data_IF_654335751876
#
_entry.id   IF_654335751876
#
_cell.length_a   1.000
_cell.length_b   1.000
_cell.length_c   1.000
_cell.angle_alpha   90.00
_cell.angle_beta   90.00
_cell.angle_gamma   90.00
#
_symmetry.space_group_name_H-M   'P 1'
#
loop_
_entity.id
_entity.type
_entity.pdbx_description
1 polymer ?
#
# COMPACT_ATOMS: atom_id res chain seq x y z
N UNK A 1 5.10 9.48 -2.45
CA UNK A 1 4.06 7.90 -2.35
C UNK A 1 5.03 7.37 -1.68
N UNK A 2 6.15 6.19 -1.88
CA UNK A 2 6.99 5.65 -0.93
C UNK A 2 8.52 5.82 -1.49
N UNK A 3 9.11 5.75 -0.35
CA UNK A 3 10.74 5.25 -1.03
C UNK A 3 10.95 3.92 -0.28
N UNK A 4 11.61 3.67 -1.19
CA UNK A 4 12.12 1.74 -0.74
C UNK A 4 12.40 1.66 0.86
N UNK A 5 13.05 2.37 1.34
CA UNK A 5 13.54 2.84 2.78
C UNK A 5 12.40 2.63 3.83
N UNK A 6 11.14 3.48 3.39
CA UNK A 6 9.84 3.31 3.99
C UNK A 6 9.01 1.86 4.12
N UNK A 7 8.73 1.30 3.10
CA UNK A 7 8.44 0.25 3.01
C UNK A 7 9.52 -0.40 4.06
N UNK A 8 10.93 -1.07 3.77
CA UNK A 8 11.86 -1.90 4.09
C UNK A 8 11.67 -1.43 5.64
N UNK A 9 11.36 -0.26 6.86
CA UNK A 9 11.51 0.19 8.12
C UNK A 9 9.78 -0.33 8.50
N UNK A 10 8.95 -0.23 7.03
CA UNK A 10 7.66 -0.72 8.31
C UNK A 10 7.32 -2.53 7.45
N UNK A 11 8.34 -3.11 7.04
CA UNK A 11 8.46 -4.61 7.20
C UNK A 11 9.36 -4.89 7.98
N UNK A 12 9.80 -4.56 8.34
CA UNK A 12 11.04 -4.54 9.41
C UNK A 12 12.38 -5.40 8.62
N UNK A 13 12.47 -4.98 7.62
CA UNK A 13 13.85 -5.33 6.82
C UNK A 13 14.83 -4.70 7.35
N UNK A 14 15.78 -4.93 7.50
CA UNK A 14 17.27 -3.97 7.99
C UNK A 14 18.67 -4.78 7.44
N UNK A 15 18.35 -5.62 6.37
CA UNK A 15 19.28 -6.01 5.04
C UNK A 15 19.10 -5.14 3.72
N UNK A 16 20.23 -5.35 3.61
CA UNK A 16 20.40 -5.19 1.86
C UNK A 16 20.49 -6.15 0.56
N UNK A 17 19.43 -6.66 -0.03
CA UNK A 17 19.81 -7.81 -0.96
C UNK A 17 18.67 -7.13 -2.18
N UNK A 18 19.72 -7.36 -2.96
CA UNK A 18 19.21 -6.79 -4.61
C UNK A 18 17.72 -7.71 -5.02
N UNK A 19 17.34 -9.31 -4.66
CA UNK A 19 16.47 -9.50 -4.74
C UNK A 19 15.31 -8.69 -4.12
N UNK A 20 15.41 -8.76 -2.91
CA UNK A 20 14.25 -8.21 -2.13
C UNK A 20 13.98 -6.62 -2.32
N UNK A 21 15.25 -6.11 -2.64
CA UNK A 21 14.84 -4.32 -2.84
C UNK A 21 14.34 -4.38 -4.51
N UNK A 22 14.20 -5.64 -5.59
CA UNK A 22 13.65 -5.10 -6.70
C UNK A 22 12.33 -5.77 -6.33
N UNK A 23 12.04 -6.57 -5.81
CA UNK A 23 10.41 -7.14 -5.50
C UNK A 23 9.71 -5.85 -5.07
N UNK A 24 10.51 -5.58 -4.08
CA UNK A 24 9.82 -4.19 -3.05
C UNK A 24 9.53 -2.83 -3.63
N UNK A 25 10.57 -2.76 -4.68
CA UNK A 25 9.92 -1.63 -5.58
C UNK A 25 9.03 -1.98 -6.57
N UNK A 26 8.58 -3.48 -6.90
CA UNK A 26 7.98 -3.55 -8.21
C UNK A 26 6.54 -3.45 -7.10
N UNK A 27 6.34 -4.14 -5.76
CA UNK A 27 4.91 -3.52 -4.94
C UNK A 27 4.48 -2.22 -4.85
N UNK A 28 5.84 -1.55 -4.21
CA UNK A 28 5.35 0.16 -4.46
C UNK A 28 4.39 0.24 -5.74
N UNK A 29 5.06 -0.28 -6.83
CA UNK A 29 4.44 0.38 -8.37
C UNK A 29 2.84 -0.07 -8.33
N UNK A 30 2.74 -1.80 -7.56
CA UNK A 30 1.84 -2.49 -7.51
C UNK A 30 0.58 -1.49 -7.03
N UNK A 31 1.19 -0.99 -5.38
CA UNK A 31 -0.08 -0.35 -4.32
C UNK A 31 -0.02 0.61 -4.91
N UNK A 32 0.98 1.80 -5.76
CA UNK A 32 0.08 3.26 -6.53
C UNK A 32 -0.66 2.55 -7.87
N UNK A 33 -0.52 1.87 -8.35
CA UNK A 33 -1.60 1.83 -9.44
C UNK A 33 -2.82 0.90 -9.07
N UNK A 34 -2.77 0.30 -7.49
CA UNK A 34 -4.07 -0.31 -6.56
C UNK A 34 -4.69 0.75 -6.22
N UNK A 35 -4.39 2.11 -5.96
CA UNK A 35 -4.88 3.29 -5.45
C UNK A 35 -5.24 4.06 -6.34
N UNK A 36 -4.63 4.21 -7.36
CA UNK A 36 -5.03 4.87 -8.14
C UNK A 36 -6.57 4.50 -8.92
N UNK A 37 -6.66 3.10 -9.07
CA UNK A 37 -7.59 2.86 -9.82
C UNK A 37 -8.67 2.73 -8.88
N UNK A 38 -8.50 2.31 -7.27
CA UNK A 38 -9.32 2.24 -6.38
C UNK A 38 -9.85 4.08 -6.23
N UNK A 39 -8.91 4.82 -5.99
CA UNK A 39 -9.33 6.17 -5.29
C UNK A 39 -9.87 7.10 -6.62
N UNK A 40 -9.14 7.27 -7.70
CA UNK A 40 -9.14 7.77 -8.92
C UNK A 40 -7.60 8.60 -8.93
N UNK A 41 -7.58 9.15 -10.02
CA UNK A 41 -6.28 9.73 -10.60
C UNK A 41 -5.85 10.64 -10.20
N UNK A 42 -6.72 11.34 -9.30
CA UNK A 42 -6.50 12.83 -8.63
C UNK A 42 -6.10 12.61 -6.91
N UNK A 43 -5.94 11.59 -6.88
CA UNK A 43 -6.11 11.80 -5.27
C UNK A 43 -4.70 12.08 -4.80
N UNK A 44 -4.39 12.65 -3.53
CA UNK A 44 -2.88 13.33 -3.06
C UNK A 44 -1.96 11.86 -2.66
N UNK A 45 -0.91 11.90 -3.28
CA UNK A 45 0.35 10.60 -3.32
C UNK A 45 1.17 11.39 -1.65
N UNK A 46 0.67 12.23 -1.25
CA UNK A 46 1.53 12.59 -0.42
C UNK A 46 0.88 12.92 1.05
N UNK A 47 -0.85 12.03 0.92
CA UNK A 47 -2.02 12.28 2.16
C UNK A 47 -1.09 11.07 2.76
N UNK A 48 -1.13 10.96 3.95
CA UNK A 48 -0.63 10.12 4.81
C UNK A 48 -1.34 8.87 5.15
N UNK A 49 -3.02 8.72 4.94
CA UNK A 49 -3.59 7.89 4.27
C UNK A 49 -3.16 7.14 3.16
N UNK A 50 -3.17 7.98 1.85
CA UNK A 50 -2.75 6.97 1.10
C UNK A 50 -1.38 6.30 0.76
N UNK A 51 -0.25 6.66 1.96
CA UNK A 51 0.80 5.94 1.88
C UNK A 51 0.26 4.96 3.00
N UNK A 52 0.00 5.34 4.25
CA UNK A 52 -0.64 3.89 4.94
C UNK A 52 -1.40 2.71 4.28
N UNK A 53 -2.33 2.93 3.17
CA UNK A 53 -2.54 2.08 2.73
C UNK A 53 -1.92 1.81 1.25
N UNK A 54 -1.15 2.14 0.86
CA UNK A 54 0.06 1.57 0.05
C UNK A 54 0.89 0.64 1.05
N UNK A 55 1.43 0.69 1.92
CA UNK A 55 2.08 0.25 3.09
C UNK A 55 1.23 -0.98 3.06
N UNK A 56 -0.41 -0.85 3.79
CA UNK A 56 -0.86 -2.50 3.82
C UNK A 56 -1.04 -3.22 2.81
N UNK A 57 -1.06 -2.49 1.76
CA UNK A 57 -1.08 -3.45 0.50
C UNK A 57 -0.35 -4.33 -0.03
N UNK A 58 1.25 -3.68 0.13
CA UNK A 58 2.75 -3.75 0.27
C UNK A 58 2.87 -4.94 0.76
N UNK A 59 2.35 -5.03 2.34
CA UNK A 59 2.58 -5.55 3.18
C UNK A 59 2.01 -7.36 3.20
N UNK A 60 0.39 -6.79 2.74
CA UNK A 60 -0.13 -7.94 2.56
C UNK A 60 -0.07 -8.79 1.00
N UNK A 61 0.91 -8.03 0.37
CA UNK A 61 1.65 -8.81 -0.98
C UNK A 61 2.88 -8.91 -0.80
N UNK A 62 3.73 -8.32 0.06
CA UNK A 62 4.76 -9.30 0.34
C UNK A 62 4.40 -10.62 1.21
N UNK A 63 3.86 -10.79 2.29
CA UNK A 63 3.50 -11.59 2.93
C UNK A 63 2.29 -12.73 2.53
N UNK A 64 1.56 -12.65 1.71
CA UNK A 64 0.93 -13.92 1.04
C UNK A 64 1.64 -14.48 0.24
N UNK A 65 3.42 -14.13 -0.47
CA UNK A 65 3.73 -15.00 -1.19
C UNK A 65 4.03 -16.32 -0.51
N UNK A 66 4.19 -16.16 0.75
CA UNK A 66 3.95 -17.56 1.50
C UNK A 66 2.35 -18.04 2.09
N UNK A 67 1.45 -18.68 1.44
CA UNK A 67 0.61 -18.87 2.01
C UNK A 67 0.02 -19.47 3.27
N UNK A 68 -0.67 -18.41 4.12
CA UNK A 68 -1.44 -18.86 5.55
C UNK A 68 -2.33 -18.22 6.10
N UNK A 69 -2.00 -16.85 6.00
CA UNK A 69 -3.19 -15.70 6.72
C UNK A 69 -3.82 -15.00 6.24
N UNK A 70 -5.46 -15.44 6.49
CA UNK A 70 -6.51 -14.62 5.90
C UNK A 70 -6.07 -13.40 7.00
N UNK A 71 -5.83 -12.26 5.88
CA UNK A 71 -6.41 -10.80 6.68
C UNK A 71 -7.24 -10.64 6.90
N UNK A 72 -7.44 -10.20 8.41
CA UNK A 72 -8.61 -10.18 9.30
C UNK A 72 -9.73 -8.97 8.38
N UNK A 73 -10.67 -9.39 8.42
CA UNK A 73 -11.77 -9.49 8.87
C UNK A 73 -12.24 -7.52 8.88
N UNK A 74 -11.76 -6.95 9.55
CA UNK A 74 -12.25 -6.10 9.91
C UNK A 74 -10.62 -4.81 9.56
N UNK A 75 -9.53 -5.27 9.41
CA UNK A 75 -8.53 -4.69 8.51
C UNK A 75 -8.98 -4.11 7.11
N UNK A 76 -9.88 -5.19 6.56
CA UNK A 76 -10.42 -4.97 5.16
C UNK A 76 -11.83 -3.79 4.88
N UNK A 77 -12.12 -4.22 6.20
CA UNK A 77 -13.42 -3.21 6.22
C UNK A 77 -13.17 -1.81 6.27
N UNK A 78 -11.57 -1.64 7.06
CA UNK A 78 -11.05 0.01 7.37
C UNK A 78 -10.45 0.34 6.12
N UNK A 79 -10.11 -0.25 5.33
CA UNK A 79 -9.10 -0.35 4.33
C UNK A 79 -10.12 0.06 3.24
N UNK A 80 -11.07 -0.74 3.02
CA UNK A 80 -12.61 0.14 2.23
C UNK A 80 -13.18 1.22 2.49
N UNK A 81 -13.71 1.52 4.10
CA UNK A 81 -13.67 2.83 4.43
C UNK A 81 -12.95 4.24 4.00
N UNK A 82 -11.42 3.94 4.33
CA UNK A 82 -10.33 4.91 3.78
C UNK A 82 -10.50 5.01 2.09
N UNK A 83 -10.62 3.84 1.26
CA UNK A 83 -10.68 4.17 0.01
C UNK A 83 -12.19 5.09 -0.21
N UNK A 84 -13.25 4.99 0.32
CA UNK A 84 -14.08 5.47 0.28
C UNK A 84 -14.25 6.98 0.56
N UNK A 85 -13.51 6.96 1.85
CA UNK A 85 -13.15 8.67 1.85
C UNK A 85 -12.47 9.15 0.97
N UNK A 86 -11.17 8.83 0.53
CA UNK A 86 -10.62 9.41 -0.27
C UNK A 86 -11.12 9.78 -2.16
N UNK A 87 -12.33 8.58 -2.13
CA UNK A 87 -12.84 9.05 -3.32
C UNK A 87 -14.01 9.75 -3.29
N UNK A 88 -14.33 9.86 -2.44
CA UNK A 88 -15.37 10.93 -1.90
C UNK A 88 -14.53 12.42 -2.14
N UNK A 89 -13.39 12.50 -1.24
CA UNK A 89 -12.73 13.74 -1.41
C UNK A 89 -11.74 14.14 -2.80
N UNK A 90 -11.73 13.56 -3.41
CA UNK A 90 -11.23 13.52 -4.94
C UNK A 90 -12.29 13.61 -5.96
N UNK A 91 -13.47 13.36 -5.64
CA UNK A 91 -14.33 13.89 -6.21
C UNK A 91 -15.11 15.15 -6.31
N UNK A 92 -14.57 15.86 -5.22
CA UNK A 92 -14.91 17.31 -4.64
C UNK A 92 -13.89 18.31 -5.23
N UNK A 93 -12.65 17.84 -5.35
CA UNK A 93 -11.93 18.82 -5.71
C UNK A 93 -11.74 18.73 -7.98
#
# INVERSE_FOLDING_TARGET
MLELQEVKDYLGIDYDDDMVNRRLNNLIKVAESFLKGAIGKSFDREDARAKELALVVISDLYDNHDLHDKVSYNIRRLVNDFVLQLQMEARRN
#
